data_IF_964334906536
#
_entry.id   IF_964334906536
#
_cell.length_a   1.000
_cell.length_b   1.000
_cell.length_c   1.000
_cell.angle_alpha   90.00
_cell.angle_beta   90.00
_cell.angle_gamma   90.00
#
_symmetry.space_group_name_H-M   'P 1'
#
loop_
_entity.id
_entity.type
_entity.pdbx_description
1 polymer ?
#
# COMPACT_ATOMS: atom_id res chain seq x y z
N UNK A 1 -1.69 11.42 10.32
CA UNK A 1 -1.61 9.73 10.26
C UNK A 1 -1.07 8.80 9.27
N UNK A 2 -1.96 9.14 8.56
CA UNK A 2 -1.91 8.07 7.03
C UNK A 2 -0.15 8.00 6.06
N UNK A 3 0.64 9.67 6.17
CA UNK A 3 1.52 9.65 6.02
C UNK A 3 2.66 9.10 6.75
N UNK A 4 2.70 9.06 7.89
CA UNK A 4 3.33 7.87 8.99
C UNK A 4 3.22 7.03 8.97
N UNK A 5 1.76 6.05 8.61
CA UNK A 5 1.53 5.12 7.52
C UNK A 5 2.28 4.43 6.67
N UNK A 6 2.40 5.19 5.73
CA UNK A 6 3.06 5.28 4.08
C UNK A 6 4.59 4.80 4.72
N UNK A 7 4.95 5.65 5.90
CA UNK A 7 6.41 5.59 6.18
C UNK A 7 7.15 4.91 6.90
N UNK A 8 6.08 3.81 7.23
CA UNK A 8 6.87 2.40 7.55
C UNK A 8 6.10 1.10 6.44
N UNK A 9 5.85 1.76 5.57
CA UNK A 9 6.20 0.77 4.41
C UNK A 9 7.33 0.35 3.54
N UNK A 10 7.33 -0.69 2.92
CA UNK A 10 8.82 -0.82 2.31
C UNK A 10 8.67 0.23 0.99
N UNK A 11 9.50 0.81 0.30
CA UNK A 11 9.94 1.43 -1.11
C UNK A 11 8.37 0.27 -2.30
N UNK A 12 8.51 -0.44 -2.35
CA UNK A 12 7.97 -1.52 -3.59
C UNK A 12 6.36 -1.57 -3.07
N UNK A 13 6.34 -1.69 -1.21
CA UNK A 13 4.84 -1.61 -0.94
C UNK A 13 4.13 0.52 -1.04
N UNK A 14 4.67 0.82 -0.64
CA UNK A 14 4.42 1.69 -0.86
C UNK A 14 4.21 2.72 -2.10
N UNK A 15 5.08 2.17 -3.11
CA UNK A 15 4.70 2.65 -4.72
C UNK A 15 3.62 2.03 -5.07
N UNK A 16 3.01 0.57 -5.04
CA UNK A 16 1.91 0.01 -5.05
C UNK A 16 0.64 0.42 -4.62
N UNK A 17 0.71 0.82 -3.43
CA UNK A 17 -0.22 1.87 -2.52
C UNK A 17 -0.62 3.07 -3.27
N UNK A 18 0.75 4.32 -3.43
CA UNK A 18 0.64 4.94 -4.30
C UNK A 18 -0.35 5.08 -5.14
N UNK A 19 0.11 4.55 -6.37
CA UNK A 19 -0.49 4.05 -7.77
C UNK A 19 -1.53 3.73 -7.54
N UNK A 20 -2.08 2.91 -7.26
CA UNK A 20 -3.33 2.10 -6.80
C UNK A 20 -5.05 3.08 -6.29
N UNK A 21 -3.93 3.59 -5.11
CA UNK A 21 -5.16 4.56 -3.95
C UNK A 21 -5.05 5.52 -4.36
N UNK A 22 -3.69 6.51 -4.66
CA UNK A 22 -4.00 7.48 -5.01
C UNK A 22 -3.99 8.00 -6.25
N UNK A 23 -3.10 7.18 -7.52
CA UNK A 23 -3.60 7.64 -8.77
C UNK A 23 -4.42 6.80 -9.78
N UNK A 24 -5.19 6.17 -8.77
CA UNK A 24 -6.38 5.24 -9.14
C UNK A 24 -5.76 4.01 -10.58
N UNK A 25 -5.02 3.71 -10.29
CA UNK A 25 -4.21 2.39 -11.49
C UNK A 25 -4.35 1.24 -11.44
N UNK A 26 -4.66 0.53 -12.16
CA UNK A 26 -4.93 -0.82 -12.25
C UNK A 26 -3.92 -1.59 -11.80
N UNK A 27 -4.41 -2.80 -11.23
CA UNK A 27 -2.94 -3.97 -11.02
C UNK A 27 -2.10 -4.07 -12.52
N UNK A 28 -2.44 -4.37 -13.30
CA UNK A 28 -1.78 -4.90 -14.54
C UNK A 28 -0.82 -3.46 -14.85
N UNK A 29 -0.99 -2.66 -15.11
CA UNK A 29 -0.68 -0.82 -15.23
C UNK A 29 0.51 -0.73 -14.14
N UNK A 30 0.05 -0.96 -13.03
CA UNK A 30 1.24 -1.08 -11.80
C UNK A 30 2.36 -1.80 -12.29
N UNK A 31 1.81 -3.21 -12.53
CA UNK A 31 2.97 -4.40 -12.65
C UNK A 31 3.78 -4.12 -14.11
N UNK A 32 3.24 -3.33 -15.07
CA UNK A 32 3.77 -2.63 -16.55
C UNK A 32 5.08 -1.59 -15.77
N UNK A 33 4.32 -0.32 -14.94
CA UNK A 33 5.05 0.35 -14.39
C UNK A 33 6.46 -0.09 -13.35
N UNK A 34 6.28 -0.77 -12.40
CA UNK A 34 6.86 -1.17 -11.77
C UNK A 34 7.96 -2.65 -11.78
N UNK A 35 7.34 -3.05 -13.18
CA UNK A 35 8.62 -4.36 -13.63
C UNK A 35 8.14 -5.80 -12.43
N UNK A 36 7.29 -5.27 -11.59
CA UNK A 36 6.56 -6.57 -10.85
C UNK A 36 5.58 -7.58 -11.36
N UNK A 37 5.75 -8.81 -11.09
CA UNK A 37 4.42 -9.28 -11.30
C UNK A 37 3.36 -9.18 -11.01
N UNK A 38 2.02 -8.67 -11.49
CA UNK A 38 0.31 -8.57 -10.74
C UNK A 38 0.49 -9.77 -9.56
N UNK A 39 0.47 -11.06 -9.31
CA UNK A 39 0.30 -11.37 -8.00
C UNK A 39 1.22 -10.89 -7.27
N UNK A 40 2.44 -10.01 -7.78
CA UNK A 40 3.46 -9.88 -6.76
C UNK A 40 3.06 -8.45 -6.08
N UNK A 41 2.41 -7.48 -6.94
CA UNK A 41 1.81 -6.08 -7.05
C UNK A 41 -0.07 -6.51 -5.89
N UNK A 42 -0.37 -7.65 -6.24
CA UNK A 42 -1.18 -7.87 -5.11
C UNK A 42 -0.89 -7.87 -3.58
N UNK A 43 -0.02 -8.88 -3.52
CA UNK A 43 0.86 -9.07 -2.34
C UNK A 43 1.59 -8.32 -1.63
N UNK A 44 1.76 -7.32 -2.49
CA UNK A 44 2.25 -5.80 -1.84
C UNK A 44 1.30 -5.22 -1.50
N UNK A 45 0.10 -4.90 -2.16
CA UNK A 45 -0.71 -4.20 -2.10
C UNK A 45 -1.43 -4.39 -0.36
N UNK A 46 -1.82 -6.16 -0.03
CA UNK A 46 -2.44 -6.85 0.77
C UNK A 46 -1.15 -6.35 2.07
N UNK A 47 -0.50 -6.92 1.88
CA UNK A 47 0.63 -6.33 3.23
C UNK A 47 0.64 -4.92 3.43
N UNK A 48 1.01 -4.04 2.66
CA UNK A 48 0.70 -2.47 3.24
C UNK A 48 -0.73 -2.59 3.57
N UNK A 49 -1.52 -2.29 3.24
CA UNK A 49 -2.91 -2.31 4.05
C UNK A 49 -3.21 -2.89 5.37
N UNK A 50 -2.39 -4.02 6.02
CA UNK A 50 -2.59 -5.15 7.03
C UNK A 50 -1.63 -4.10 7.69
N UNK A 51 -0.42 -3.75 7.37
CA UNK A 51 0.80 -2.83 8.38
C UNK A 51 0.39 -1.32 8.42
N UNK A 52 -0.28 -0.58 7.52
CA UNK A 52 -1.02 0.63 7.66
C UNK A 52 -2.41 0.68 8.41
N UNK A 53 -2.89 -0.26 8.32
CA UNK A 53 -3.91 -0.62 9.16
C UNK A 53 -3.57 -0.67 10.83
N UNK A 54 -2.60 -1.76 10.64
CA UNK A 54 -2.19 -2.43 12.15
C UNK A 54 -1.25 -0.97 12.87
N UNK A 55 -0.59 0.37 11.91
CA UNK A 55 -0.40 1.59 12.50
C UNK A 55 -1.28 2.38 12.58
N UNK A 56 -2.54 2.51 11.82
CA UNK A 56 -3.43 3.41 12.29
C UNK A 56 -4.04 3.26 13.97
N UNK A 57 -4.56 1.67 14.07
CA UNK A 57 -4.41 1.16 15.24
C UNK A 57 -4.22 1.05 16.17
N UNK A 58 -2.86 1.61 16.23
CA UNK A 58 -2.25 1.33 17.66
C UNK A 58 -1.98 2.26 17.60
N UNK A 59 -2.46 3.71 16.58
CA UNK A 59 -2.29 5.18 16.77
C UNK A 59 -3.34 5.75 17.38
N UNK A 60 -4.14 5.50 17.32
CA UNK A 60 -5.69 5.11 18.00
C UNK A 60 -6.83 5.70 17.43
N UNK A 61 -6.46 5.25 15.64
CA UNK A 61 -7.53 5.41 15.04
C UNK A 61 -8.27 4.21 14.84
N UNK A 62 -8.26 3.44 15.89
CA UNK A 62 -9.68 2.21 15.65
C UNK A 62 -10.83 2.74 15.81
N UNK A 63 -11.75 3.07 14.27
CA UNK A 63 -12.69 3.49 14.27
C UNK A 63 -13.69 2.99 15.49
N UNK A 64 -14.70 4.12 15.85
CA UNK A 64 -15.51 4.24 17.13
C UNK A 64 -16.73 4.85 16.24
#
# INVERSE_FOLDING_TARGET
DIYRALATLKEMERTCITLFYMEDQSIEKIAGITGCPAGTVKSHLSRAKDKMASYLKQNGYDGK
#
